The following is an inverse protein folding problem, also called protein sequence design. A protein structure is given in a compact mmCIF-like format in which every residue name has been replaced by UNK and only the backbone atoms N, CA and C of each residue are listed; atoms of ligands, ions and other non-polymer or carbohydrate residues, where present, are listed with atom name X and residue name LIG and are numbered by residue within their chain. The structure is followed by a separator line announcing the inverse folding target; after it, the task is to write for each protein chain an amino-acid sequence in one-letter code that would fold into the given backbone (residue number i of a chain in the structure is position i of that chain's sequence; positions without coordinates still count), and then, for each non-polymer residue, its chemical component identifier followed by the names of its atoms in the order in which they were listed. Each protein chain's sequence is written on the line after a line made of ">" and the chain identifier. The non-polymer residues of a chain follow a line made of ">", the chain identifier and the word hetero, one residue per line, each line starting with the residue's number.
data_IF_536259796705
#
_entry.id   IF_536259796705
#
_cell.length_a   1.000
_cell.length_b   1.000
_cell.length_c   1.000
_cell.angle_alpha   90.00
_cell.angle_beta   90.00
_cell.angle_gamma   90.00
#
_symmetry.space_group_name_H-M   'P 1'
#
loop_
_entity.id
_entity.type
_entity.pdbx_description
1 polymer ?
#
# COMPACT_ATOMS: atom_id res chain seq x y z
N UNK A 1 9.90 12.28 2.92
CA UNK A 1 10.74 11.48 4.42
C UNK A 1 9.95 11.64 5.44
N UNK A 2 10.45 10.62 6.17
CA UNK A 2 9.53 9.83 7.28
C UNK A 2 9.71 11.31 8.78
N UNK A 3 10.87 11.92 8.81
CA UNK A 3 11.25 12.63 9.22
C UNK A 3 10.18 13.83 9.17
N UNK A 4 10.24 14.41 8.28
CA UNK A 4 9.18 15.50 8.08
C UNK A 4 7.76 15.27 8.17
N UNK A 5 7.11 13.99 7.89
CA UNK A 5 6.01 13.42 7.99
C UNK A 5 5.41 13.76 9.51
N UNK A 6 6.80 13.08 10.68
CA UNK A 6 6.34 12.95 11.86
C UNK A 6 6.66 13.90 12.65
N UNK A 7 7.50 14.98 11.93
CA UNK A 7 7.62 16.66 12.98
C UNK A 7 6.45 17.33 12.35
N UNK A 8 5.89 17.43 11.31
CA UNK A 8 4.73 17.66 10.81
C UNK A 8 3.20 17.24 11.72
N UNK A 9 3.53 16.12 11.69
CA UNK A 9 2.47 15.90 13.15
C UNK A 9 2.30 15.88 14.20
N UNK A 10 3.64 15.99 14.89
CA UNK A 10 4.02 16.22 16.01
C UNK A 10 3.12 17.82 16.64
N UNK A 11 3.35 18.31 15.53
CA UNK A 11 2.96 19.68 15.79
C UNK A 11 0.90 19.44 16.49
N UNK A 12 0.42 18.61 16.16
CA UNK A 12 -0.61 17.92 16.46
C UNK A 12 -0.74 17.10 17.43
N UNK A 13 -0.01 16.65 17.51
CA UNK A 13 -0.07 14.94 18.75
C UNK A 13 0.78 15.10 19.77
N UNK A 14 0.20 15.64 20.94
CA UNK A 14 1.60 15.44 22.25
C UNK A 14 2.32 14.46 22.14
N UNK A 15 1.68 12.82 22.19
CA UNK A 15 2.50 12.24 21.82
C UNK A 15 3.38 11.24 21.23
N UNK A 16 2.98 12.16 19.82
CA UNK A 16 4.09 11.87 18.59
C UNK A 16 5.36 12.61 19.32
N UNK A 17 4.71 14.37 19.69
CA UNK A 17 6.05 15.07 20.29
C UNK A 17 6.78 14.75 21.19
N UNK A 18 6.46 13.87 22.40
CA UNK A 18 7.28 13.78 23.14
C UNK A 18 7.77 12.69 22.71
N UNK A 19 7.21 11.33 22.19
CA UNK A 19 8.45 10.36 21.88
C UNK A 19 9.32 10.98 20.92
N UNK A 20 9.11 11.87 19.59
CA UNK A 20 9.82 12.48 18.87
C UNK A 20 11.01 13.10 20.11
N UNK A 21 10.99 13.66 21.23
CA UNK A 21 11.76 14.32 21.97
C UNK A 21 12.94 13.44 22.48
N UNK A 22 12.30 12.02 22.82
CA UNK A 22 13.00 11.25 23.12
C UNK A 22 13.80 10.44 22.60
N UNK A 23 13.57 10.57 21.79
CA UNK A 23 14.23 8.93 20.73
C UNK A 23 14.23 9.61 19.80
N UNK A 24 16.24 9.09 19.46
CA UNK A 24 16.63 9.55 18.03
C UNK A 24 16.34 8.51 17.09
N UNK A 25 15.12 8.38 16.24
CA UNK A 25 14.86 8.26 15.10
C UNK A 25 16.26 8.56 13.74
N UNK A 26 17.08 9.18 14.00
CA UNK A 26 17.80 9.48 13.11
C UNK A 26 18.61 8.05 12.10
N UNK A 27 18.56 7.46 13.05
CA UNK A 27 19.20 5.60 12.46
C UNK A 27 18.22 5.37 11.12
N UNK A 28 18.53 4.84 9.79
CA UNK A 28 17.92 3.86 9.19
C UNK A 28 17.46 2.77 9.57
N UNK A 29 17.56 2.14 10.34
CA UNK A 29 17.34 0.73 10.78
C UNK A 29 15.80 1.28 11.31
N UNK A 30 15.82 2.20 12.31
CA UNK A 30 14.63 2.72 13.16
C UNK A 30 13.67 3.22 12.42
N UNK A 31 14.31 4.19 10.98
CA UNK A 31 13.20 4.50 10.08
C UNK A 31 12.21 3.43 9.38
N UNK A 32 13.06 2.12 9.05
CA UNK A 32 12.74 1.08 8.39
C UNK A 32 12.15 0.51 9.14
N UNK A 33 11.91 0.67 10.33
CA UNK A 33 10.86 -0.55 11.32
C UNK A 33 9.97 0.48 11.85
N UNK A 34 10.20 1.49 11.59
CA UNK A 34 8.61 2.06 11.68
C UNK A 34 8.15 2.20 10.30
N UNK A 35 8.56 2.44 9.34
CA UNK A 35 8.00 2.34 7.88
C UNK A 35 6.96 1.51 7.90
N UNK A 36 7.99 -0.30 8.15
CA UNK A 36 7.24 -1.62 8.37
C UNK A 36 6.07 -1.40 9.24
N UNK A 37 6.14 -1.18 10.04
CA UNK A 37 5.27 -0.88 11.07
C UNK A 37 3.38 -0.58 10.74
N UNK A 38 4.12 0.86 9.78
CA UNK A 38 2.79 1.45 9.20
C UNK A 38 2.53 1.24 7.86
N UNK A 39 3.03 0.34 7.41
CA UNK A 39 2.67 -0.24 5.80
C UNK A 39 2.11 -1.38 6.23
N UNK A 40 2.31 -2.16 7.18
CA UNK A 40 1.74 -3.43 7.73
C UNK A 40 0.31 -3.15 7.87
N UNK A 41 -0.03 -2.06 8.72
CA UNK A 41 -1.07 -1.39 9.19
C UNK A 41 -1.79 -0.95 8.64
N UNK A 42 -1.71 -0.42 7.28
CA UNK A 42 -2.07 0.06 6.76
C UNK A 42 -3.05 -1.03 5.57
N UNK A 43 -1.94 -1.72 4.90
CA UNK A 43 -2.55 -2.84 3.82
C UNK A 43 -3.33 -3.54 4.38
N UNK A 44 -3.16 -4.04 5.85
CA UNK A 44 -4.01 -4.69 6.91
C UNK A 44 -5.35 -4.31 7.15
N UNK A 45 -5.46 -3.16 7.80
CA UNK A 45 -6.59 -2.17 7.43
C UNK A 45 -7.39 -1.94 6.04
N UNK A 46 -6.51 -1.98 4.51
CA UNK A 46 -7.02 -2.24 3.55
C UNK A 46 -7.66 -3.67 2.95
N UNK A 47 -6.90 -4.62 3.49
CA UNK A 47 -6.84 -6.10 3.30
C UNK A 47 -8.99 -6.46 3.90
N UNK A 48 -8.53 -6.13 5.07
CA UNK A 48 -9.90 -6.05 5.97
C UNK A 48 -11.07 -5.32 5.38
N UNK A 49 -10.77 -4.01 4.67
CA UNK A 49 -12.13 -3.59 4.01
C UNK A 49 -12.45 -3.94 2.54
N UNK A 50 -11.41 -4.89 1.63
CA UNK A 50 -11.61 -5.37 0.83
C UNK A 50 -12.51 -6.87 1.03
N UNK A 51 -12.19 -7.67 1.96
CA UNK A 51 -12.67 -8.78 2.38
C UNK A 51 -14.29 -8.43 3.28
N UNK A 52 -14.84 -7.45 3.46
CA UNK A 52 -15.95 -6.37 3.88
C UNK A 52 -16.94 -6.30 2.68
N UNK A 53 -16.19 -5.71 2.08
CA UNK A 53 -16.85 -5.14 0.42
C UNK A 53 -17.31 -6.78 -0.18
N UNK A 54 -16.38 -7.82 -0.06
CA UNK A 54 -16.74 -9.44 -0.57
C UNK A 54 -15.94 -9.29 -2.22
N UNK A 55 -16.76 -8.55 -2.97
CA UNK A 55 -16.07 -8.35 -4.09
C UNK A 55 -15.01 -6.64 -4.19
N UNK A 56 -14.15 -6.96 -5.45
CA UNK A 56 -13.24 -5.99 -5.58
C UNK A 56 -13.31 -5.73 -7.00
N UNK A 57 -12.77 -4.72 -7.27
CA UNK A 57 -12.14 -4.32 -9.03
C UNK A 57 -10.50 -4.05 -9.22
N UNK A 58 -9.68 -4.36 -9.86
CA UNK A 58 -8.47 -4.54 -9.61
C UNK A 58 -7.99 -3.54 -11.09
N UNK A 59 -7.20 -2.45 -10.22
CA UNK A 59 -6.71 -1.70 -11.92
C UNK A 59 -4.93 -1.50 -11.74
N UNK A 60 -4.29 -2.02 -12.70
CA UNK A 60 -2.68 -2.06 -12.99
C UNK A 60 -2.61 -0.93 -14.00
N UNK A 61 -1.68 0.01 -13.68
CA UNK A 61 -0.79 1.16 -14.64
C UNK A 61 0.45 1.13 -14.25
N UNK A 62 1.31 0.91 -15.46
CA UNK A 62 2.49 1.17 -15.67
C UNK A 62 2.98 1.88 -15.77
N UNK A 63 4.22 2.27 -14.69
CA UNK A 63 4.32 3.70 -14.48
C UNK A 63 5.92 3.60 -14.12
N UNK A 64 6.61 4.45 -15.37
CA UNK A 64 8.45 5.25 -14.86
C UNK A 64 8.71 5.32 -14.09
N UNK A 65 9.69 4.95 -12.75
CA UNK A 65 10.17 4.96 -12.01
C UNK A 65 11.63 6.14 -12.24
N UNK A 66 11.91 7.21 -11.36
CA UNK A 66 13.05 8.10 -12.01
C UNK A 66 14.30 7.58 -12.26
N UNK A 67 14.83 6.03 -11.84
CA UNK A 67 15.42 5.28 -12.24
C UNK A 67 15.81 4.88 -13.44
N UNK A 68 14.54 4.83 -14.49
CA UNK A 68 13.99 4.46 -16.08
C UNK A 68 13.05 3.03 -15.80
N UNK A 69 13.38 2.50 -14.79
CA UNK A 69 13.16 1.05 -14.58
C UNK A 69 11.45 1.26 -14.47
N UNK A 70 10.71 0.26 -15.66
CA UNK A 70 9.52 0.06 -15.37
C UNK A 70 8.70 -0.85 -14.11
N UNK A 71 7.84 -0.69 -13.91
CA UNK A 71 6.91 -0.40 -12.33
C UNK A 71 5.57 -0.62 -12.61
N UNK A 72 4.99 -1.20 -11.99
CA UNK A 72 3.33 -1.03 -12.12
C UNK A 72 2.71 -0.81 -10.57
N UNK A 73 1.69 -0.09 -10.75
CA UNK A 73 1.20 0.37 -9.57
C UNK A 73 -0.12 -0.49 -9.51
N UNK A 74 -0.60 -1.01 -8.26
CA UNK A 74 -1.74 -1.72 -8.08
C UNK A 74 -2.59 -1.16 -7.13
N UNK A 75 -3.93 -0.82 -7.77
CA UNK A 75 -5.17 0.01 -7.22
C UNK A 75 -6.11 -1.33 -7.09
N UNK A 76 -6.80 -1.23 -5.65
CA UNK A 76 -7.84 -1.67 -5.69
C UNK A 76 -8.69 -1.39 -5.32
N UNK A 77 -10.15 -1.71 -6.35
CA UNK A 77 -11.27 -0.03 -6.27
C UNK A 77 -12.67 -1.37 -5.19
N UNK A 78 -13.39 -1.34 -4.93
CA UNK A 78 -14.32 -1.42 -4.02
C UNK A 78 -15.48 -0.25 -3.73
N UNK A 79 -16.55 -1.23 -3.27
CA UNK A 79 -17.88 -0.15 -3.07
C UNK A 79 -18.19 -0.54 -1.44
N UNK A 80 -18.73 0.45 -0.63
CA UNK A 80 -19.53 0.11 0.66
C UNK A 80 -20.68 -0.36 0.27
N UNK A 81 -21.62 -0.51 1.75
CA UNK A 81 -22.67 -0.88 1.28
C UNK A 81 -24.14 0.50 1.53
N UNK A 82 -23.25 1.46 0.67
CA UNK A 82 -24.35 2.55 0.40
C UNK A 82 -23.51 2.73 -1.18
N UNK A 83 -23.13 1.91 -2.04
CA UNK A 83 -22.18 1.93 -3.62
C UNK A 83 -21.41 2.83 -3.26
N UNK A 84 -21.01 3.58 -2.51
CA UNK A 84 -19.99 4.64 -2.35
C UNK A 84 -18.33 3.69 -3.26
N UNK A 85 -18.37 4.25 -4.41
CA UNK A 85 -16.48 3.92 -4.37
C UNK A 85 -15.60 4.59 -4.32
N UNK A 86 -14.42 3.17 -3.89
CA UNK A 86 -13.72 3.92 -3.01
C UNK A 86 -11.94 3.00 -3.17
N UNK A 87 -11.16 3.75 -4.08
CA UNK A 87 -9.94 3.10 -4.32
C UNK A 87 -8.60 3.22 -3.27
N UNK A 88 -8.39 1.96 -3.31
CA UNK A 88 -6.62 1.83 -2.39
C UNK A 88 -5.72 1.67 -3.00
N UNK A 89 -4.57 2.35 -2.78
CA UNK A 89 -3.65 2.48 -3.46
C UNK A 89 -2.71 1.02 -2.66
N UNK A 90 -2.06 0.04 -3.06
CA UNK A 90 -1.62 -0.79 -2.83
C UNK A 90 -0.13 -1.16 -2.22
N UNK A 91 0.69 -0.55 -3.49
CA UNK A 91 2.22 -0.72 -3.60
C UNK A 91 2.52 -0.36 -4.97
N UNK A 92 3.94 -0.37 -5.48
CA UNK A 92 4.16 -0.87 -6.91
C UNK A 92 5.24 -1.47 -6.62
N UNK A 93 5.16 -2.37 -7.64
CA UNK A 93 6.24 -3.30 -7.96
C UNK A 93 7.25 -3.73 -9.69
N UNK A 94 8.35 -4.08 -9.41
CA UNK A 94 8.95 -3.92 -10.54
C UNK A 94 8.26 -5.36 -11.26
N UNK A 95 8.08 -5.01 -12.48
CA UNK A 95 7.85 -5.70 -13.87
C UNK A 95 8.53 -6.13 -14.14
N UNK A 96 9.28 -7.33 -14.18
CA UNK A 96 10.71 -7.87 -14.88
C UNK A 96 10.09 -8.19 -16.57
N UNK A 97 8.54 -8.26 -16.57
CA UNK A 97 8.38 -8.24 -17.88
C UNK A 97 6.88 -7.70 -18.18
N UNK A 98 6.57 -6.84 -18.81
CA UNK A 98 5.57 -5.78 -19.31
C UNK A 98 4.56 -6.55 -20.33
N UNK A 99 4.61 -7.90 -20.71
CA UNK A 99 3.66 -8.58 -21.31
C UNK A 99 2.83 -9.13 -20.43
N UNK A 100 1.48 -9.48 -20.91
CA UNK A 100 0.13 -9.94 -20.53
C UNK A 100 0.10 -11.10 -19.38
N UNK A 101 1.19 -11.84 -19.18
CA UNK A 101 1.22 -12.91 -18.69
C UNK A 101 2.32 -12.71 -17.88
N UNK A 102 3.30 -11.87 -17.70
CA UNK A 102 4.17 -11.45 -16.83
C UNK A 102 3.05 -10.23 -15.47
N UNK A 103 2.48 -9.77 -16.34
CA UNK A 103 1.47 -8.59 -15.14
C UNK A 103 0.65 -9.72 -14.40
N UNK A 104 -0.01 -10.58 -15.26
CA UNK A 104 -0.78 -11.33 -14.59
C UNK A 104 -0.09 -12.75 -13.25
N UNK A 105 1.02 -12.90 -14.12
CA UNK A 105 1.59 -13.90 -12.48
C UNK A 105 1.50 -13.05 -11.32
N UNK A 106 2.37 -11.39 -11.68
CA UNK A 106 2.85 -10.99 -10.84
C UNK A 106 1.45 -10.21 -9.61
N UNK A 107 0.49 -10.36 -10.59
CA UNK A 107 -0.82 -10.24 -9.48
C UNK A 107 -1.42 -11.34 -8.94
N UNK A 108 -1.13 -12.19 -9.10
CA UNK A 108 -1.26 -13.92 -8.47
C UNK A 108 -0.41 -13.39 -7.37
N UNK A 109 1.06 -12.73 -7.41
CA UNK A 109 1.70 -13.18 -6.24
C UNK A 109 1.23 -11.69 -5.27
N UNK A 110 0.73 -11.07 -5.47
CA UNK A 110 0.66 -9.77 -5.10
C UNK A 110 -0.98 -10.37 -4.42
N UNK A 111 -1.92 -10.78 -5.28
CA UNK A 111 -3.29 -11.26 -4.29
C UNK A 111 -2.96 -12.42 -3.18
N UNK A 112 -1.94 -13.77 -3.59
CA UNK A 112 -1.67 -14.25 -2.51
C UNK A 112 -0.88 -13.87 -1.12
N UNK A 113 0.11 -12.75 -1.57
CA UNK A 113 0.89 -11.96 -0.32
C UNK A 113 -0.16 -11.38 0.38
N UNK A 114 -1.10 -11.09 -0.21
CA UNK A 114 -2.28 -10.22 0.84
C UNK A 114 -3.53 -10.76 1.31
N UNK A 115 -3.24 -12.50 0.81
CA UNK A 115 -4.37 -13.31 1.10
C UNK A 115 -5.76 -12.55 0.51
N UNK A 116 -5.92 -12.66 -0.55
CA UNK A 116 -6.97 -12.20 -1.39
C UNK A 116 -7.24 -13.09 -2.62
N UNK A 117 -8.26 -13.52 -2.44
CA UNK A 117 -8.94 -14.69 -3.79
C UNK A 117 -9.82 -13.96 -5.43
N UNK A 118 -9.03 -14.08 -5.90
CA UNK A 118 -9.20 -13.86 -7.58
C UNK A 118 -10.38 -14.09 -7.77
N UNK A 119 -11.50 -15.43 -7.50
CA UNK A 119 -12.47 -15.11 -7.34
C UNK A 119 -13.41 -14.52 -7.29
N UNK A 120 -13.20 -13.57 -6.25
CA UNK A 120 -14.21 -12.24 -5.95
C UNK A 120 -13.71 -10.96 -6.91
N UNK A 121 -12.88 -11.03 -7.63
CA UNK A 121 -12.50 -10.37 -8.70
C UNK A 121 -13.50 -9.98 -9.53
N UNK A 122 -13.94 -8.40 -9.75
CA UNK A 122 -14.86 -8.12 -10.95
C UNK A 122 -14.45 -7.01 -11.50
N UNK A 123 -14.53 -7.11 -12.80
CA UNK A 123 -14.19 -6.52 -13.99
C UNK A 123 -14.99 -5.23 -14.46
#
# INVERSE_FOLDING_TARGET
>A
NLLELLEFRSAENELIRKKLSTLKYTYHSSQNEILSIIQEHILSRIVSEIKISKYYSIMIDETTDISRHQQVSLVIRLTDDQFNVYERFIGFERASDTNGQGLFDLLLEWLKTLDLDITYVVG
#
